data_IF_348848526229
#
_entry.id   IF_348848526229
#
_cell.length_a   1.000
_cell.length_b   1.000
_cell.length_c   1.000
_cell.angle_alpha   90.00
_cell.angle_beta   90.00
_cell.angle_gamma   90.00
#
_symmetry.space_group_name_H-M   'P 1'
#
loop_
_entity.id
_entity.type
_entity.pdbx_description
1 polymer ?
#
# COMPACT_ATOMS: atom_id res chain seq x y z
N UNK A 1 -7.97 27.05 -3.66
CA UNK A 1 -6.68 26.09 -2.86
C UNK A 1 -6.60 24.70 -4.08
N UNK A 2 -5.31 24.45 -4.57
CA UNK A 2 -5.36 23.56 -5.79
C UNK A 2 -5.17 22.18 -5.00
N UNK A 3 -5.84 21.32 -4.56
CA UNK A 3 -6.02 20.38 -4.50
C UNK A 3 -5.26 18.97 -5.38
N UNK A 4 -4.28 18.89 -4.73
CA UNK A 4 -3.15 17.96 -5.05
C UNK A 4 -3.62 16.39 -4.76
N UNK A 5 -4.04 15.55 -5.75
CA UNK A 5 -4.14 13.94 -5.36
C UNK A 5 -3.29 13.48 -4.49
N UNK A 6 -2.18 13.38 -5.52
CA UNK A 6 -0.60 13.08 -4.56
C UNK A 6 -0.34 13.56 -3.04
N UNK A 7 -1.09 14.78 -2.78
CA UNK A 7 -0.99 15.13 -1.32
C UNK A 7 -2.16 14.25 -0.69
N UNK A 8 -3.12 14.03 -1.15
CA UNK A 8 -4.09 13.42 -0.41
C UNK A 8 -3.90 11.82 -0.29
N UNK A 9 -3.39 11.66 -1.56
CA UNK A 9 -2.85 9.84 -1.50
C UNK A 9 -1.77 9.76 -0.45
N UNK A 10 -0.91 10.56 -0.31
CA UNK A 10 0.43 10.59 1.02
C UNK A 10 -0.23 10.63 2.25
N UNK A 11 -1.27 11.71 2.20
CA UNK A 11 -1.70 11.50 3.71
C UNK A 11 -2.88 10.44 4.26
N UNK A 12 -3.98 9.78 3.30
CA UNK A 12 -4.36 8.84 3.76
C UNK A 12 -3.61 7.28 3.71
N UNK A 13 -2.17 7.07 2.88
CA UNK A 13 -1.28 5.83 3.23
C UNK A 13 -0.57 6.50 5.01
N UNK A 14 -0.06 7.24 5.24
CA UNK A 14 0.10 7.91 6.28
C UNK A 14 -0.97 7.14 7.49
N UNK A 15 -2.62 7.16 7.43
CA UNK A 15 -3.15 6.90 8.33
C UNK A 15 -3.37 5.35 7.98
N UNK A 16 -3.22 4.84 6.71
CA UNK A 16 -3.89 3.20 6.62
C UNK A 16 -2.60 2.42 6.61
N UNK A 17 -1.03 3.05 6.49
CA UNK A 17 0.28 2.33 6.75
C UNK A 17 0.00 2.14 8.42
N UNK A 18 0.00 2.74 9.47
CA UNK A 18 -0.48 2.28 10.72
C UNK A 18 -1.62 0.60 11.11
N UNK A 19 -2.60 1.30 10.01
CA UNK A 19 -3.74 0.03 10.64
C UNK A 19 -3.07 -1.30 9.85
N UNK A 20 -3.00 -1.14 8.40
CA UNK A 20 -1.91 -2.37 7.85
C UNK A 20 -0.90 -3.02 8.88
N UNK A 21 -0.09 -2.10 9.36
CA UNK A 21 0.86 -3.10 10.29
C UNK A 21 0.24 -3.64 11.29
N UNK A 22 -0.80 -3.14 11.66
CA UNK A 22 -0.94 -3.67 12.91
C UNK A 22 -2.16 -5.18 12.13
N UNK A 23 -2.69 -4.94 11.32
CA UNK A 23 -2.74 -5.96 10.65
C UNK A 23 -1.85 -7.17 10.49
N UNK A 24 -1.17 -6.68 9.73
CA UNK A 24 0.13 -7.84 9.83
C UNK A 24 0.90 -8.57 10.73
N UNK A 25 1.12 -7.56 12.31
CA UNK A 25 1.55 -7.82 13.38
C UNK A 25 0.30 -8.97 13.94
N UNK A 26 -0.64 -8.85 13.88
CA UNK A 26 -1.73 -9.99 14.46
C UNK A 26 -1.30 -10.94 13.61
N UNK A 27 -1.26 -10.81 11.91
CA UNK A 27 -1.32 -12.45 11.37
C UNK A 27 0.47 -13.15 12.04
N UNK A 28 1.11 -12.11 12.10
CA UNK A 28 2.74 -12.61 12.56
C UNK A 28 2.44 -13.21 14.05
N UNK A 29 1.70 -12.89 14.88
CA UNK A 29 1.60 -13.05 16.33
C UNK A 29 0.98 -14.35 16.34
N UNK A 30 0.11 -15.16 15.45
CA UNK A 30 -1.44 -15.59 15.36
C UNK A 30 -1.16 -17.10 15.77
N UNK A 31 0.34 -17.27 15.39
CA UNK A 31 0.90 -18.53 15.02
C UNK A 31 0.42 -19.56 14.37
N UNK A 32 -0.09 -18.41 13.75
CA UNK A 32 -0.27 -20.08 11.95
C UNK A 32 0.85 -19.83 10.88
N UNK A 33 1.80 -19.35 11.22
CA UNK A 33 2.92 -19.17 10.34
C UNK A 33 4.04 -20.06 10.86
N UNK A 34 4.14 -21.52 10.86
CA UNK A 34 4.74 -22.46 11.99
C UNK A 34 6.04 -22.80 11.36
N UNK A 35 6.37 -22.35 9.99
CA UNK A 35 7.76 -22.45 9.39
C UNK A 35 8.23 -21.07 9.09
N UNK A 36 9.79 -21.04 8.69
CA UNK A 36 10.23 -20.13 8.40
C UNK A 36 10.11 -19.62 7.19
N UNK A 37 10.00 -21.07 6.55
CA UNK A 37 9.19 -20.67 5.19
C UNK A 37 7.97 -20.31 4.90
N UNK A 38 7.18 -20.66 5.72
CA UNK A 38 5.70 -19.57 5.73
C UNK A 38 5.76 -18.00 5.94
N UNK A 39 6.56 -18.05 7.33
CA UNK A 39 7.11 -16.40 7.04
C UNK A 39 7.58 -15.54 6.36
N UNK A 40 8.44 -16.65 5.35
CA UNK A 40 9.24 -15.66 4.06
C UNK A 40 7.99 -15.32 3.41
N UNK A 41 7.52 -16.56 2.83
CA UNK A 41 6.44 -16.39 1.53
C UNK A 41 5.45 -15.39 2.15
N UNK A 42 4.67 -15.47 3.43
CA UNK A 42 4.10 -14.46 3.89
C UNK A 42 4.26 -12.73 4.11
N UNK A 43 5.64 -12.75 4.00
CA UNK A 43 6.49 -11.04 4.05
C UNK A 43 6.02 -10.79 2.55
N UNK A 44 6.94 -11.72 1.42
CA UNK A 44 6.84 -11.48 0.15
C UNK A 44 5.49 -11.18 -0.80
N UNK A 45 4.57 -11.45 -0.38
CA UNK A 45 3.14 -11.00 -1.07
C UNK A 45 2.94 -10.23 0.11
N UNK A 46 2.91 -10.00 1.38
CA UNK A 46 2.31 -8.94 1.98
C UNK A 46 3.04 -7.42 1.69
N UNK A 47 4.17 -7.80 1.71
CA UNK A 47 5.15 -6.18 1.59
C UNK A 47 4.80 -5.71 0.11
N UNK A 48 5.24 -6.33 -1.20
CA UNK A 48 5.14 -5.95 -2.25
C UNK A 48 3.72 -5.89 -2.96
N UNK A 49 2.61 -6.59 -1.74
CA UNK A 49 1.14 -6.12 -2.37
C UNK A 49 1.10 -4.83 -1.95
N UNK A 50 1.27 -4.50 -0.80
CA UNK A 50 1.47 -3.08 0.11
C UNK A 50 2.18 -2.30 -0.79
N UNK A 51 3.15 -2.08 -1.39
CA UNK A 51 4.09 -1.09 -1.93
C UNK A 51 3.02 -1.20 -4.03
N UNK A 52 2.46 -2.29 -3.81
CA UNK A 52 1.92 -2.40 -5.38
C UNK A 52 0.47 -1.00 -5.28
N UNK A 53 -0.46 -1.67 -4.18
CA UNK A 53 -1.35 -0.49 -4.08
C UNK A 53 -0.78 1.18 -4.31
N UNK A 54 -0.16 1.10 -2.83
CA UNK A 54 0.78 2.89 -3.02
C UNK A 54 1.34 3.61 -4.24
N UNK A 55 1.64 2.54 -5.55
CA UNK A 55 2.37 2.95 -6.63
C UNK A 55 1.13 2.98 -7.64
N UNK A 56 -0.09 2.21 -7.13
CA UNK A 56 -1.45 2.47 -8.12
C UNK A 56 -1.84 3.94 -8.32
N UNK A 57 -2.02 4.39 -7.03
CA UNK A 57 -2.55 5.65 -7.03
C UNK A 57 -1.58 6.67 -7.49
N UNK A 58 -0.24 6.90 -7.82
CA UNK A 58 0.42 7.58 -8.77
C UNK A 58 0.09 6.79 -10.22
N UNK A 59 -0.07 5.82 -10.75
CA UNK A 59 -0.70 5.48 -11.57
C UNK A 59 -1.56 6.01 -12.27
N UNK A 60 -2.74 5.97 -11.39
CA UNK A 60 -4.29 6.59 -11.65
C UNK A 60 -4.16 7.94 -11.45
N UNK A 61 -3.02 8.50 -10.71
CA UNK A 61 -3.07 10.26 -11.05
C UNK A 61 -2.46 10.46 -12.98
N UNK A 62 -1.31 10.21 -12.69
CA UNK A 62 -0.47 9.99 -14.11
C UNK A 62 -2.08 9.94 -15.57
N UNK A 63 -2.27 8.58 -15.45
CA UNK A 63 -3.59 8.14 -16.47
C UNK A 63 -4.89 9.40 -16.38
N UNK A 64 -4.56 10.23 -15.39
CA UNK A 64 -6.37 10.93 -15.18
C UNK A 64 -5.60 12.38 -16.01
N UNK A 65 -4.66 12.84 -15.42
CA UNK A 65 -3.64 13.71 -16.20
C UNK A 65 -3.63 13.44 -17.63
N UNK A 66 -2.91 12.20 -18.12
CA UNK A 66 -3.10 12.50 -19.86
C UNK A 66 -4.18 11.66 -20.82
N UNK A 67 -5.65 11.65 -19.76
CA UNK A 67 -6.73 11.61 -20.61
C UNK A 67 -7.12 13.26 -20.56
N UNK A 68 -7.09 14.00 -19.84
CA UNK A 68 -7.40 15.25 -19.82
C UNK A 68 -6.61 16.34 -20.65
N UNK A 69 -5.42 15.62 -20.96
CA UNK A 69 -4.64 16.92 -21.72
C UNK A 69 -3.81 17.43 -21.09
N UNK A 70 -4.13 17.53 -19.56
CA UNK A 70 -2.89 18.18 -18.86
C UNK A 70 -1.40 17.62 -18.71
N UNK A 71 -0.70 17.36 -19.59
CA UNK A 71 0.29 17.11 -19.57
C UNK A 71 0.84 17.88 -20.76
#
# INVERSE_FOLDING_TARGET
MKYSFKKLWNTMFLFVGPGWYVLVWMIWSSGQLLTIEDKLIFLCIVIPGFLMIYFAGFWIEGWHKKKHGLV
#
